data_IF_354248158428
#
_entry.id   IF_354248158428
#
_cell.length_a   1.000
_cell.length_b   1.000
_cell.length_c   1.000
_cell.angle_alpha   90.00
_cell.angle_beta   90.00
_cell.angle_gamma   90.00
#
_symmetry.space_group_name_H-M   'P 1'
#
loop_
_entity.id
_entity.type
_entity.pdbx_description
1 polymer ?
#
# COMPACT_ATOMS: atom_id res chain seq x y z
N UNK A 1 -45.38 21.86 35.39
CA UNK A 1 -44.02 22.57 36.23
C UNK A 1 -43.06 21.02 35.85
N UNK A 2 -43.90 20.14 35.77
CA UNK A 2 -43.02 18.39 36.20
C UNK A 2 -42.33 17.83 35.02
N UNK A 3 -42.68 18.40 33.33
CA UNK A 3 -43.08 17.69 32.37
C UNK A 3 -42.03 18.97 31.52
N UNK A 4 -41.75 20.11 32.31
CA UNK A 4 -40.77 20.68 31.52
C UNK A 4 -39.27 20.52 31.78
N UNK A 5 -38.98 19.64 33.34
CA UNK A 5 -37.71 18.93 33.55
C UNK A 5 -38.06 17.86 33.11
N UNK A 6 -38.46 16.65 33.12
CA UNK A 6 -38.27 15.62 32.21
C UNK A 6 -37.91 15.77 30.81
N UNK A 7 -38.14 16.62 29.97
CA UNK A 7 -37.64 17.44 28.43
C UNK A 7 -36.21 17.56 28.40
N UNK A 8 -35.86 18.52 29.72
CA UNK A 8 -34.70 19.07 29.58
C UNK A 8 -33.72 18.03 29.98
N UNK A 9 -33.63 17.00 30.95
CA UNK A 9 -32.83 16.02 31.33
C UNK A 9 -33.08 14.84 29.95
N UNK A 10 -33.91 14.55 29.17
CA UNK A 10 -33.98 13.77 28.04
C UNK A 10 -32.90 14.44 27.01
N UNK A 11 -33.27 15.78 26.68
CA UNK A 11 -32.20 16.60 25.79
C UNK A 11 -30.79 16.58 26.21
N UNK A 12 -30.53 16.83 27.74
CA UNK A 12 -29.22 16.86 27.96
C UNK A 12 -28.29 15.45 27.73
N UNK A 13 -29.20 14.00 28.28
CA UNK A 13 -28.55 13.03 27.86
C UNK A 13 -27.78 12.72 26.70
N UNK A 14 -28.81 12.90 25.17
CA UNK A 14 -28.92 12.95 24.24
C UNK A 14 -27.73 13.39 23.47
N UNK A 15 -27.73 15.26 24.16
CA UNK A 15 -26.71 15.72 23.17
C UNK A 15 -25.34 15.25 23.82
N UNK A 16 -25.13 15.20 25.24
CA UNK A 16 -24.29 13.93 26.01
C UNK A 16 -23.63 12.99 25.37
N UNK A 17 -24.73 12.49 24.63
CA UNK A 17 -24.26 11.31 24.03
C UNK A 17 -23.80 11.41 22.87
N UNK A 18 -24.56 12.36 21.81
CA UNK A 18 -23.86 12.70 21.20
C UNK A 18 -22.41 13.13 20.88
N UNK A 19 -22.34 13.94 21.60
CA UNK A 19 -20.81 14.87 21.93
C UNK A 19 -19.63 13.63 22.18
N UNK A 20 -20.19 12.49 23.29
CA UNK A 20 -19.30 11.29 23.47
C UNK A 20 -19.28 10.83 22.17
N UNK A 21 -19.99 10.48 21.50
CA UNK A 21 -20.29 9.91 20.04
C UNK A 21 -19.16 10.34 19.69
N UNK A 22 -19.06 11.35 18.79
CA UNK A 22 -18.61 12.39 17.94
C UNK A 22 -17.06 12.28 18.65
N UNK A 23 -16.33 12.47 19.99
CA UNK A 23 -15.03 12.46 20.75
C UNK A 23 -14.53 11.14 19.98
N UNK A 24 -15.12 9.73 20.48
CA UNK A 24 -14.94 8.61 20.44
C UNK A 24 -14.56 8.04 18.82
N UNK A 25 -15.68 8.69 18.10
CA UNK A 25 -15.23 8.28 16.53
C UNK A 25 -14.01 8.67 16.15
N UNK A 26 -13.41 10.31 16.56
CA UNK A 26 -12.78 11.18 16.11
C UNK A 26 -11.57 10.78 17.17
N UNK A 27 -11.19 10.13 17.95
CA UNK A 27 -10.31 9.48 18.95
C UNK A 27 -9.70 8.04 17.96
N UNK A 28 -10.68 7.31 17.37
CA UNK A 28 -10.89 6.16 17.28
C UNK A 28 -10.00 6.03 15.79
N UNK A 29 -10.72 7.25 14.97
CA UNK A 29 -9.52 7.22 13.60
C UNK A 29 -8.57 7.82 13.69
N UNK A 30 -8.01 8.79 14.70
CA UNK A 30 -6.87 9.23 14.91
C UNK A 30 -5.64 7.83 15.24
N UNK A 31 -6.51 7.29 16.05
CA UNK A 31 -5.54 6.00 16.74
C UNK A 31 -5.29 5.08 15.18
N UNK A 32 -6.42 4.78 15.18
CA UNK A 32 -6.22 3.95 13.10
C UNK A 32 -5.29 4.61 12.31
N UNK A 33 -5.05 5.83 12.53
CA UNK A 33 -4.48 6.36 11.73
C UNK A 33 -2.58 6.40 11.95
N UNK A 34 -2.15 6.59 13.46
CA UNK A 34 -1.28 6.20 13.94
C UNK A 34 -0.38 4.18 13.54
N UNK A 35 -1.98 3.98 14.09
CA UNK A 35 -1.65 2.19 13.75
C UNK A 35 -1.57 1.53 12.39
N UNK A 36 -2.18 2.83 11.50
CA UNK A 36 -1.61 2.28 10.21
C UNK A 36 0.00 3.11 9.85
N UNK A 37 0.55 3.97 10.11
CA UNK A 37 1.95 5.03 10.11
C UNK A 37 2.94 3.66 10.43
N UNK A 38 2.43 3.28 11.73
CA UNK A 38 3.23 2.02 11.92
C UNK A 38 3.87 1.05 11.78
N UNK A 39 2.48 0.60 11.03
CA UNK A 39 2.60 -0.69 10.16
C UNK A 39 3.24 -0.31 8.73
N UNK A 40 2.62 0.94 8.67
CA UNK A 40 3.74 1.25 7.01
C UNK A 40 4.87 1.76 7.34
N UNK A 41 5.46 2.06 8.08
CA UNK A 41 7.34 2.19 8.81
C UNK A 41 7.17 0.55 8.94
N UNK A 42 7.01 -0.10 9.28
CA UNK A 42 7.52 -1.55 9.95
C UNK A 42 8.05 -2.40 8.51
N UNK A 43 6.30 -2.01 7.51
CA UNK A 43 6.33 -2.92 6.13
C UNK A 43 7.46 -2.43 5.03
N UNK A 44 7.59 -1.08 5.37
CA UNK A 44 8.69 -0.69 4.58
C UNK A 44 10.42 -0.49 5.35
N UNK A 45 10.74 -0.66 6.20
CA UNK A 45 11.87 -1.35 6.73
C UNK A 45 11.82 -2.93 6.46
N UNK A 46 11.35 -3.96 6.58
CA UNK A 46 10.91 -5.06 6.09
C UNK A 46 11.60 -5.67 4.81
N UNK A 47 11.08 -4.37 3.54
CA UNK A 47 10.89 -4.61 2.34
C UNK A 47 12.33 -3.88 1.98
N UNK A 48 13.02 -2.91 3.04
CA UNK A 48 14.05 -2.13 2.46
C UNK A 48 14.85 -3.48 3.19
N UNK A 49 14.99 -3.97 3.96
CA UNK A 49 16.27 -4.94 4.70
C UNK A 49 16.18 -6.16 4.30
N UNK A 50 15.14 -6.53 3.36
CA UNK A 50 15.08 -7.55 2.60
C UNK A 50 16.41 -8.03 2.08
N UNK A 51 17.01 -9.30 2.39
CA UNK A 51 18.20 -10.27 1.92
C UNK A 51 17.59 -11.81 1.39
N UNK A 52 17.99 -12.25 -0.51
CA UNK A 52 17.21 -13.32 -0.52
C UNK A 52 18.31 -14.63 0.35
N UNK A 53 19.27 -14.22 0.93
CA UNK A 53 19.87 -15.25 1.63
C UNK A 53 19.27 -16.00 3.06
N UNK A 54 18.08 -14.49 3.79
CA UNK A 54 17.82 -14.76 5.00
C UNK A 54 16.84 -15.89 5.46
N UNK A 55 17.04 -16.18 6.44
CA UNK A 55 16.12 -17.92 6.41
C UNK A 55 14.88 -17.02 6.94
N UNK A 56 13.56 -17.66 5.91
CA UNK A 56 12.47 -17.69 6.35
C UNK A 56 11.47 -18.35 6.35
N UNK A 57 10.45 -18.34 6.58
CA UNK A 57 9.40 -19.70 6.54
C UNK A 57 9.46 -20.52 4.97
N UNK A 58 9.71 -19.74 3.77
CA UNK A 58 10.20 -20.43 2.86
C UNK A 58 11.44 -20.89 2.42
N UNK A 59 12.08 -20.69 3.24
CA UNK A 59 13.67 -20.67 2.55
C UNK A 59 14.46 -21.44 4.25
N UNK A 60 15.24 -22.49 3.96
CA UNK A 60 16.01 -23.27 4.99
C UNK A 60 17.62 -22.29 4.63
N UNK A 61 17.94 -21.45 5.29
CA UNK A 61 19.26 -21.24 5.30
C UNK A 61 19.86 -20.76 6.36
N UNK A 62 21.52 -21.74 6.53
CA UNK A 62 21.89 -21.71 7.96
C UNK A 62 22.56 -20.17 8.23
N UNK A 63 22.34 -19.18 7.44
CA UNK A 63 22.98 -17.71 7.68
C UNK A 63 22.14 -16.85 9.10
N UNK A 64 22.64 -15.95 9.59
CA UNK A 64 21.89 -15.33 10.38
C UNK A 64 20.91 -14.04 9.76
N UNK A 65 20.19 -14.09 9.89
CA UNK A 65 18.76 -13.45 9.63
C UNK A 65 19.34 -11.36 9.38
N UNK A 66 19.08 -11.20 8.73
CA UNK A 66 19.57 -9.49 8.10
C UNK A 66 18.56 -8.76 8.26
N UNK A 67 17.43 -8.92 7.74
CA UNK A 67 16.22 -8.32 8.04
C UNK A 67 16.29 -7.70 9.18
N UNK A 68 16.00 -6.58 9.51
CA UNK A 68 15.30 -5.64 10.53
C UNK A 68 14.25 -6.31 11.63
N UNK A 69 13.38 -6.84 11.24
CA UNK A 69 12.11 -7.50 11.76
C UNK A 69 12.90 -8.77 11.79
N UNK A 70 13.74 -9.30 11.34
CA UNK A 70 13.89 -10.68 11.90
C UNK A 70 13.56 -11.46 11.48
N UNK A 71 13.40 -12.98 11.42
CA UNK A 71 12.68 -13.93 10.77
C UNK A 71 10.89 -13.68 10.48
N UNK A 72 10.37 -13.26 10.78
CA UNK A 72 9.14 -12.52 10.53
C UNK A 72 8.96 -11.50 9.46
N UNK A 73 10.25 -10.77 9.41
CA UNK A 73 10.21 -9.57 8.64
C UNK A 73 10.69 -10.60 7.44
N UNK A 74 11.82 -11.13 7.41
CA UNK A 74 12.63 -11.90 5.82
C UNK A 74 11.29 -12.76 5.41
N UNK A 75 10.83 -13.26 6.13
CA UNK A 75 9.52 -13.98 5.43
C UNK A 75 8.15 -13.45 4.91
N UNK A 76 7.90 -12.22 5.80
CA UNK A 76 6.83 -11.83 5.04
C UNK A 76 7.17 -10.55 4.02
N UNK A 77 8.56 -10.18 3.56
CA UNK A 77 9.00 -9.54 2.49
C UNK A 77 9.47 -10.76 1.12
N UNK A 78 9.77 -11.73 1.43
CA UNK A 78 10.07 -12.44 0.80
C UNK A 78 8.73 -13.01 -0.55
N UNK A 79 7.99 -13.36 -0.01
CA UNK A 79 6.41 -13.64 -1.20
C UNK A 79 6.08 -12.22 -1.96
N UNK A 80 6.41 -11.12 -1.07
CA UNK A 80 6.20 -9.79 -1.16
C UNK A 80 7.29 -9.32 -2.78
N UNK A 81 8.17 -9.61 -2.37
CA UNK A 81 9.41 -9.28 -3.11
C UNK A 81 9.00 -10.55 -4.26
N UNK A 82 9.11 -11.51 -4.30
CA UNK A 82 8.73 -12.61 -4.89
C UNK A 82 7.48 -11.77 -6.14
N UNK A 83 6.17 -11.68 -5.32
CA UNK A 83 5.51 -11.65 -6.28
C UNK A 83 5.34 -10.44 -7.02
N UNK A 84 5.52 -9.53 -6.20
CA UNK A 84 5.35 -7.76 -6.54
C UNK A 84 6.62 -6.90 -6.82
N UNK A 85 7.99 -7.86 -6.67
CA UNK A 85 9.41 -7.27 -6.88
C UNK A 85 8.99 -5.63 -6.34
N UNK A 86 9.60 -4.69 -6.67
CA UNK A 86 9.35 -3.41 -6.50
C UNK A 86 7.88 -3.13 -6.24
N UNK A 87 6.78 -2.81 -6.59
CA UNK A 87 6.02 -2.97 -6.83
C UNK A 87 5.30 -3.19 -5.50
N UNK A 88 5.94 -3.89 -4.55
CA UNK A 88 5.70 -3.76 -3.00
C UNK A 88 5.71 -2.81 -2.46
N UNK A 89 6.40 -2.06 -2.59
CA UNK A 89 7.05 -0.74 -2.06
C UNK A 89 5.54 0.15 -1.96
N UNK A 90 4.61 -0.09 -2.85
CA UNK A 90 3.46 0.63 -2.97
C UNK A 90 2.40 0.72 -1.97
N UNK A 91 2.36 -0.58 -0.82
CA UNK A 91 2.20 -1.16 0.06
C UNK A 91 2.54 0.07 1.67
N UNK A 92 3.46 0.06 1.63
CA UNK A 92 3.73 1.16 2.75
C UNK A 92 3.50 2.97 2.58
N UNK A 93 3.81 3.02 1.27
CA UNK A 93 3.52 4.49 0.89
C UNK A 93 1.83 4.61 0.83
N UNK A 94 1.12 3.67 0.58
CA UNK A 94 -0.61 3.61 0.72
C UNK A 94 -1.00 3.34 2.12
N UNK A 95 -0.50 2.51 3.23
CA UNK A 95 -0.47 2.88 4.83
C UNK A 95 -0.36 4.03 5.07
N UNK A 96 0.90 4.26 4.95
CA UNK A 96 1.25 5.82 5.32
C UNK A 96 0.35 7.15 5.21
N UNK A 97 -0.06 7.02 3.50
CA UNK A 97 -0.87 8.29 3.25
C UNK A 97 -2.31 7.86 3.63
N UNK A 98 -2.54 6.80 4.12
CA UNK A 98 -4.29 6.37 4.65
C UNK A 98 -3.67 7.10 5.89
N UNK A 99 -2.91 6.38 6.44
CA UNK A 99 -2.81 6.75 8.14
C UNK A 99 -2.07 8.17 8.59
N UNK A 100 -1.83 8.96 7.84
CA UNK A 100 -1.48 10.61 7.64
C UNK A 100 -3.19 11.14 7.31
N UNK A 101 -3.50 11.00 6.22
CA UNK A 101 -4.97 11.30 5.93
C UNK A 101 -6.24 11.07 7.25
N UNK A 102 -5.89 9.62 8.09
CA UNK A 102 -7.17 9.97 9.41
C UNK A 102 -6.42 10.68 10.43
N UNK A 103 -5.04 10.66 10.95
CA UNK A 103 -5.33 11.74 11.43
C UNK A 103 -5.17 13.10 11.18
N UNK A 104 -5.20 13.28 10.09
CA UNK A 104 -6.03 14.66 9.26
C UNK A 104 -7.28 15.14 9.64
N UNK A 105 -8.03 13.72 9.35
CA UNK A 105 -9.43 13.62 9.33
C UNK A 105 -9.82 14.12 7.90
N UNK A 106 -9.06 13.98 6.90
CA UNK A 106 -9.47 14.27 5.85
C UNK A 106 -9.70 12.69 4.74
N UNK A 107 -10.99 13.16 4.54
CA UNK A 107 -11.56 12.34 3.24
C UNK A 107 -11.80 10.13 3.57
N UNK A 108 -12.16 10.57 4.79
CA UNK A 108 -12.25 9.23 5.81
C UNK A 108 -13.72 8.33 5.45
N UNK A 109 -14.68 9.11 4.68
CA UNK A 109 -16.14 8.29 3.87
C UNK A 109 -15.37 7.98 2.48
N UNK A 110 -14.42 8.14 2.26
CA UNK A 110 -14.01 7.87 0.48
C UNK A 110 -13.03 6.83 0.69
N UNK A 111 -12.81 6.66 2.41
CA UNK A 111 -11.50 5.62 2.22
C UNK A 111 -11.52 3.94 1.54
N UNK A 112 -12.86 3.25 2.63
CA UNK A 112 -13.42 1.96 2.02
C UNK A 112 -13.43 2.14 0.42
N UNK A 113 -14.17 2.89 -0.71
CA UNK A 113 -14.04 2.79 -2.06
C UNK A 113 -12.43 2.83 -2.29
N UNK A 114 -11.72 3.85 -2.30
CA UNK A 114 -10.45 3.87 -2.39
C UNK A 114 -9.42 2.64 -2.34
N UNK A 115 -10.15 2.01 -1.62
CA UNK A 115 -8.90 0.80 -0.88
C UNK A 115 -9.18 -0.17 -1.74
N UNK A 116 -10.62 -0.18 -2.19
CA UNK A 116 -10.71 -1.70 -3.18
C UNK A 116 -9.83 -1.17 -4.13
N UNK A 117 -9.65 -0.17 -4.55
CA UNK A 117 -8.73 -0.22 -6.00
C UNK A 117 -7.00 -0.34 -5.43
N UNK A 118 -6.67 -0.42 -4.35
CA UNK A 118 -5.14 -0.27 -3.62
C UNK A 118 -4.61 -1.56 -5.00
N UNK A 119 -5.21 -2.95 -4.57
CA UNK A 119 -4.61 -3.92 -5.24
C UNK A 119 -3.85 -3.78 -6.86
N UNK A 120 -5.11 -3.20 -7.92
CA UNK A 120 -4.72 -2.77 -8.93
C UNK A 120 -3.97 -1.34 -9.11
N UNK A 121 -3.60 -0.37 -8.03
CA UNK A 121 -2.48 0.20 -8.37
C UNK A 121 -1.14 -0.50 -7.73
N UNK A 122 -1.08 -1.21 -6.79
CA UNK A 122 0.50 -1.76 -6.97
C UNK A 122 0.19 -3.41 -7.84
N UNK A 123 -0.64 -3.79 -8.67
CA UNK A 123 -0.86 -4.84 -9.65
C UNK A 123 0.32 -3.48 -10.81
N UNK A 124 0.04 -2.41 -11.01
CA UNK A 124 -0.10 -1.75 -12.17
C UNK A 124 1.55 -1.15 -11.78
N UNK A 125 2.09 -0.79 -10.71
CA UNK A 125 3.37 -0.36 -10.22
C UNK A 125 4.15 -1.71 -10.53
N UNK A 126 3.92 -2.74 -10.14
CA UNK A 126 4.22 -4.41 -10.76
C UNK A 126 4.49 -4.16 -12.21
N UNK A 127 3.99 -3.80 -12.41
CA UNK A 127 3.98 -4.42 -14.34
C UNK A 127 4.79 -2.77 -15.16
N UNK A 128 4.41 -1.98 -13.93
CA UNK A 128 5.38 -0.70 -14.99
C UNK A 128 6.99 -1.40 -14.41
N UNK A 129 7.41 -1.87 -13.07
CA UNK A 129 8.85 -1.98 -12.63
C UNK A 129 9.53 -2.97 -13.50
N UNK A 130 8.41 -4.07 -13.80
CA UNK A 130 8.68 -5.10 -14.72
C UNK A 130 9.13 -4.89 -16.27
N UNK A 131 8.80 -3.19 -16.67
CA UNK A 131 9.40 -2.60 -18.12
C UNK A 131 10.85 -2.21 -17.68
N UNK A 132 11.47 -2.16 -16.76
CA UNK A 132 12.50 -1.92 -16.26
C UNK A 132 13.87 -2.73 -16.51
N UNK A 133 14.93 -2.17 -16.62
CA UNK A 133 16.26 -3.55 -16.84
C UNK A 133 17.16 -3.31 -15.33
N UNK A 134 16.75 -4.65 -15.01
CA UNK A 134 17.39 -5.36 -13.53
C UNK A 134 18.68 -3.98 -13.73
N UNK A 135 19.48 -4.12 -12.50
CA UNK A 135 20.17 -3.67 -12.24
C UNK A 135 21.39 -4.46 -12.15
N UNK A 136 22.92 -4.67 -12.03
CA UNK A 136 23.74 -5.98 -11.74
C UNK A 136 23.87 -6.05 -10.23
N UNK A 137 23.06 -5.54 -9.33
CA UNK A 137 22.55 -5.60 -7.77
C UNK A 137 21.25 -6.45 -7.51
N UNK A 138 21.02 -6.49 -8.61
CA UNK A 138 19.63 -7.30 -8.48
C UNK A 138 19.92 -9.05 -8.38
N UNK A 139 19.76 -9.56 -7.69
CA UNK A 139 20.22 -10.87 -7.53
C UNK A 139 19.59 -12.20 -7.94
N UNK A 140 18.11 -11.65 -7.99
CA UNK A 140 16.89 -12.84 -8.18
C UNK A 140 16.58 -13.08 -10.04
N UNK A 141 16.32 -14.51 -10.65
CA UNK A 141 16.08 -14.16 -11.73
C UNK A 141 14.99 -14.30 -12.41
N UNK A 142 14.33 -12.98 -11.46
CA UNK A 142 13.17 -12.84 -12.15
C UNK A 142 13.40 -10.88 -11.80
N UNK A 143 12.89 -10.29 -12.97
CA UNK A 143 13.23 -8.89 -12.92
C UNK A 143 12.30 -8.03 -11.70
N UNK A 144 12.90 -6.36 -11.91
CA UNK A 144 12.21 -5.61 -11.21
C UNK A 144 10.47 -5.86 -10.64
N UNK A 145 10.13 -5.93 -11.34
CA UNK A 145 8.53 -6.04 -11.51
C UNK A 145 7.60 -7.40 -10.81
N UNK A 146 8.76 -8.25 -9.82
CA UNK A 146 8.49 -9.75 -9.81
C UNK A 146 7.63 -10.76 -10.61
N UNK A 147 7.43 -12.23 -10.40
CA UNK A 147 6.47 -12.59 -11.10
C UNK A 147 5.48 -12.24 -11.81
N UNK A 148 4.27 -11.39 -10.65
CA UNK A 148 3.37 -10.60 -11.35
C UNK A 148 3.72 -10.11 -12.60
N UNK A 149 4.23 -8.95 -12.39
CA UNK A 149 4.96 -7.78 -13.32
C UNK A 149 5.29 -8.78 -14.50
N UNK A 150 6.26 -8.99 -14.83
CA UNK A 150 7.04 -10.17 -15.60
C UNK A 150 5.66 -11.01 -16.53
N UNK A 151 5.18 -11.44 -15.74
CA UNK A 151 4.04 -12.30 -16.68
C UNK A 151 2.75 -11.69 -17.33
N UNK A 152 2.65 -10.01 -16.45
CA UNK A 152 1.37 -9.19 -16.81
C UNK A 152 2.30 -8.90 -18.38
N UNK A 153 3.15 -8.05 -18.30
CA UNK A 153 4.18 -7.48 -19.24
C UNK A 153 4.60 -7.94 -20.40
N UNK A 154 4.51 -9.54 -19.99
CA UNK A 154 5.46 -11.08 -20.66
C UNK A 154 3.65 -11.01 -21.98
N UNK A 155 2.61 -11.34 -21.41
CA UNK A 155 1.41 -11.54 -21.75
C UNK A 155 1.05 -9.99 -22.84
N UNK A 156 1.17 -8.57 -22.75
CA UNK A 156 0.94 -7.36 -23.03
C UNK A 156 1.86 -7.55 -24.02
N UNK A 157 3.74 -7.61 -24.22
CA UNK A 157 4.44 -7.47 -25.24
C UNK A 157 3.86 -8.86 -26.56
N UNK A 158 3.42 -10.11 -26.05
CA UNK A 158 3.27 -11.41 -26.99
C UNK A 158 1.52 -11.03 -27.58
N UNK A 159 0.94 -9.85 -27.41
CA UNK A 159 -0.04 -9.41 -27.89
C UNK A 159 0.46 -8.14 -29.20
N UNK A 160 1.24 -7.87 -29.21
CA UNK A 160 2.29 -6.97 -30.38
C UNK A 160 2.93 -7.50 -31.87
N UNK A 161 1.83 -7.37 -32.80
CA UNK A 161 2.77 -8.29 -33.62
C UNK A 161 4.23 -8.28 -34.21
N UNK A 162 4.62 -6.40 -33.94
CA UNK A 162 5.81 -6.34 -34.03
C UNK A 162 6.71 -5.38 -32.78
N UNK A 163 7.05 -5.60 -32.02
CA UNK A 163 7.91 -5.52 -30.88
C UNK A 163 8.94 -4.77 -31.18
N UNK A 164 9.39 -3.04 -31.03
CA UNK A 164 10.23 -2.47 -31.90
C UNK A 164 10.50 -1.94 -30.35
N UNK A 165 11.94 -1.12 -30.27
CA UNK A 165 12.56 -0.34 -29.09
C UNK A 165 11.44 1.27 -28.79
N UNK A 166 11.43 1.32 -30.10
CA UNK A 166 9.74 2.59 -29.84
C UNK A 166 8.62 2.08 -28.98
N UNK A 167 8.14 0.69 -29.44
CA UNK A 167 6.61 0.24 -28.92
C UNK A 167 7.21 -0.01 -27.24
N UNK A 168 8.54 -0.36 -26.83
CA UNK A 168 8.48 -0.87 -25.37
C UNK A 168 8.97 0.50 -24.49
N UNK A 169 9.32 1.31 -25.28
CA UNK A 169 9.29 2.72 -24.81
C UNK A 169 8.09 3.35 -24.06
N UNK A 170 7.53 3.19 -25.38
CA UNK A 170 5.75 3.74 -24.84
C UNK A 170 5.27 2.86 -24.34
N UNK A 171 5.39 2.13 -24.27
CA UNK A 171 4.68 1.01 -23.26
C UNK A 171 5.20 1.59 -21.64
N UNK A 172 6.78 1.45 -21.40
CA UNK A 172 7.05 1.89 -20.15
C UNK A 172 6.70 3.52 -19.75
N UNK A 173 6.66 4.16 -20.70
CA UNK A 173 6.39 5.03 -20.26
C UNK A 173 4.30 5.41 -20.01
N UNK A 174 3.40 4.42 -20.61
CA UNK A 174 2.60 4.64 -20.67
C UNK A 174 2.08 3.87 -19.34
N UNK A 175 2.59 2.42 -18.18
CA UNK A 175 2.80 1.83 -17.23
C UNK A 175 3.16 2.78 -16.66
N UNK A 176 3.75 3.36 -16.18
CA UNK A 176 4.81 5.18 -15.35
C UNK A 176 3.63 5.37 -15.23
N UNK A 177 2.78 6.19 -16.23
CA UNK A 177 1.90 7.65 -16.17
C UNK A 177 0.65 6.58 -14.90
N UNK A 178 0.12 5.06 -15.56
CA UNK A 178 -1.31 4.90 -14.97
C UNK A 178 -0.59 4.42 -13.60
N UNK A 179 0.50 3.91 -13.29
CA UNK A 179 0.93 3.57 -11.96
C UNK A 179 0.97 4.69 -11.04
N UNK A 180 2.04 5.96 -11.57
CA UNK A 180 1.29 7.23 -10.96
C UNK A 180 0.24 7.77 -10.47
N UNK A 181 -0.51 7.79 -11.86
CA UNK A 181 -1.86 7.98 -11.27
C UNK A 181 -3.05 7.39 -10.69
N UNK A 182 -3.20 5.65 -10.61
CA UNK A 182 -4.03 5.46 -10.10
C UNK A 182 -2.79 5.40 -8.53
N UNK A 183 -1.45 5.32 -7.70
CA UNK A 183 -1.36 5.75 -6.87
C UNK A 183 -1.68 6.74 -6.46
N UNK A 184 -2.02 7.90 -6.76
CA UNK A 184 -2.07 8.86 -6.42
C UNK A 184 -3.84 9.14 -6.47
N UNK A 185 -4.35 8.57 -6.98
CA UNK A 185 -5.84 7.73 -6.58
C UNK A 185 -6.60 7.44 -5.83
N UNK A 186 -5.42 6.73 -5.40
CA UNK A 186 -6.01 5.51 -4.15
C UNK A 186 -5.29 5.97 -3.14
N UNK A 187 -4.03 6.79 -3.21
CA UNK A 187 -3.49 7.91 -1.68
C UNK A 187 -4.58 8.46 -1.41
N UNK A 188 -5.80 9.09 -2.42
CA UNK A 188 -6.39 10.33 -2.09
C UNK A 188 -5.81 11.37 -2.27
N UNK A 189 -5.49 11.90 -3.20
CA UNK A 189 -4.75 12.98 -4.07
C UNK A 189 -6.15 13.60 -4.60
N UNK A 190 -6.89 14.58 -4.34
CA UNK A 190 -7.75 15.08 -4.92
C UNK A 190 -7.86 16.50 -5.13
N UNK A 191 -7.85 16.77 -5.81
CA UNK A 191 -7.92 18.32 -6.29
C UNK A 191 -8.94 19.41 -5.30
N UNK A 192 -9.90 18.38 -4.79
CA UNK A 192 -11.15 19.08 -4.03
C UNK A 192 -10.90 19.04 -2.67
N UNK A 193 -9.86 18.21 -2.55
CA UNK A 193 -9.45 17.87 -0.60
C UNK A 193 -7.80 18.25 -0.70
#
# INVERSE_FOLDING_TARGET
CLLSRGLGDVYKRQLIDSTLKEALERRGTEMLGLILIAIGIAVLLLLWSYSPSDRSFWSISDEPTQNILGVIGASTAAPLILILGWGSFSLPIFLMAWGIRFLCHSGVERAITRMIFFPVATAFSSAFFATLVPNNTWVHQFGLGGLFGETSVGILLRSIPEVSSISVNTITFSMAIISLLSLLFVSGFSRKE
#
